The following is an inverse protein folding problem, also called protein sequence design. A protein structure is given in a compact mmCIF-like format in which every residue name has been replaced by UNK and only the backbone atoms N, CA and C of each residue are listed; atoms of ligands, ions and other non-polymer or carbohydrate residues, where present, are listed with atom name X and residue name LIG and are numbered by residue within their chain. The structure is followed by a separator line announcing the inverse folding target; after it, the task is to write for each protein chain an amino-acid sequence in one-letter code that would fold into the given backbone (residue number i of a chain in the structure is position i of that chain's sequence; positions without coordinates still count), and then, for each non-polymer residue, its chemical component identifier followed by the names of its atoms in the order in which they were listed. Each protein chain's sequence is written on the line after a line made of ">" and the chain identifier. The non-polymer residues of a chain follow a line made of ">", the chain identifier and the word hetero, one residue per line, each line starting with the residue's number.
data_IF_637765977913
#
_entry.id   IF_637765977913
#
_cell.length_a   1.000
_cell.length_b   1.000
_cell.length_c   1.000
_cell.angle_alpha   90.00
_cell.angle_beta   90.00
_cell.angle_gamma   90.00
#
_symmetry.space_group_name_H-M   'P 1'
#
loop_
_entity.id
_entity.type
_entity.pdbx_description
1 polymer ?
#
# COMPACT_ATOMS: atom_id res chain seq x y z
N UNK A 1 45.22 -8.66 -28.84
CA UNK A 1 44.71 -8.87 -27.30
C UNK A 1 43.84 -8.88 -26.92
N UNK A 2 43.42 -10.15 -25.91
CA UNK A 2 42.65 -10.83 -25.04
C UNK A 2 42.00 -9.84 -24.18
N UNK A 3 40.86 -10.25 -24.07
CA UNK A 3 40.19 -9.46 -22.80
C UNK A 3 40.34 -10.85 -21.45
N UNK A 4 40.74 -9.64 -20.73
CA UNK A 4 41.53 -10.19 -19.51
C UNK A 4 39.82 -10.10 -18.45
N UNK A 5 39.13 -11.17 -17.87
CA UNK A 5 37.85 -10.90 -17.06
C UNK A 5 38.63 -10.61 -15.95
N UNK A 6 37.95 -9.27 -15.01
CA UNK A 6 38.23 -9.09 -13.75
C UNK A 6 37.69 -10.13 -12.75
N UNK A 7 38.56 -10.58 -11.98
CA UNK A 7 38.14 -11.66 -11.39
C UNK A 7 37.64 -11.36 -9.94
N UNK A 8 37.43 -9.65 -9.80
CA UNK A 8 37.14 -8.94 -8.31
C UNK A 8 35.70 -8.76 -8.25
N UNK A 9 35.23 -10.17 -7.03
CA UNK A 9 34.40 -9.89 -5.81
C UNK A 9 32.96 -9.66 -5.72
N UNK A 10 32.42 -9.78 -7.33
CA UNK A 10 30.78 -10.16 -6.78
C UNK A 10 30.59 -11.57 -6.55
N UNK A 11 30.47 -11.94 -5.53
CA UNK A 11 29.83 -13.11 -4.98
C UNK A 11 30.92 -14.03 -4.66
N UNK A 12 32.32 -13.45 -4.12
CA UNK A 12 33.15 -13.43 -3.25
C UNK A 12 32.71 -13.79 -1.10
N UNK A 13 32.95 -15.14 -0.58
CA UNK A 13 32.45 -14.93 0.41
C UNK A 13 33.53 -14.44 1.74
N UNK A 14 33.37 -13.65 2.52
CA UNK A 14 31.83 -13.31 2.97
C UNK A 14 31.01 -12.60 2.31
N UNK A 15 29.88 -13.09 1.41
CA UNK A 15 29.34 -11.84 0.45
C UNK A 15 28.41 -11.30 2.08
N UNK A 16 28.26 -9.85 1.81
CA UNK A 16 27.66 -8.99 2.67
C UNK A 16 26.48 -9.53 2.86
N UNK A 17 25.64 -10.23 3.98
CA UNK A 17 24.01 -10.34 3.57
C UNK A 17 23.31 -9.62 3.34
N UNK A 18 23.24 -9.48 2.13
CA UNK A 18 22.28 -8.20 1.37
C UNK A 18 20.30 -8.70 2.33
N UNK A 19 20.34 -8.14 3.27
CA UNK A 19 18.77 -8.23 4.09
C UNK A 19 18.26 -7.40 3.22
N UNK A 20 17.54 -8.10 1.90
CA UNK A 20 16.57 -7.52 1.42
C UNK A 20 15.06 -7.30 2.35
N UNK A 21 15.04 -7.49 3.45
CA UNK A 21 13.75 -7.43 4.45
C UNK A 21 14.54 -5.83 5.06
N UNK A 22 15.18 -5.03 4.49
CA UNK A 22 15.34 -3.24 4.91
C UNK A 22 14.32 -3.12 3.41
N UNK A 23 14.04 -3.55 2.74
CA UNK A 23 13.24 -2.25 1.74
C UNK A 23 11.43 -3.32 1.67
N UNK A 24 11.39 -4.45 2.72
CA UNK A 24 9.99 -4.70 2.93
C UNK A 24 10.02 -3.36 4.15
N UNK A 25 8.57 -2.67 3.91
CA UNK A 25 8.43 -1.67 4.96
C UNK A 25 8.46 -0.50 4.01
N UNK A 26 9.41 -0.32 3.49
CA UNK A 26 10.10 0.83 2.79
C UNK A 26 9.22 1.04 1.52
N UNK A 27 8.92 -0.05 0.38
CA UNK A 27 8.01 0.18 -0.02
C UNK A 27 6.97 -0.30 -0.28
N UNK A 28 6.35 -0.50 0.89
CA UNK A 28 5.43 -1.46 1.25
C UNK A 28 4.06 -1.49 0.33
N UNK A 29 3.56 -2.33 -0.01
CA UNK A 29 2.14 -3.20 -0.45
C UNK A 29 2.64 -2.29 -2.44
N UNK A 30 3.80 -2.01 -3.00
CA UNK A 30 3.63 -1.76 -4.26
C UNK A 30 3.52 -3.14 -4.94
N UNK A 31 2.94 -3.05 -5.96
CA UNK A 31 2.21 -4.21 -6.61
C UNK A 31 3.44 -4.92 -7.43
N UNK A 32 3.46 -5.56 -7.29
CA UNK A 32 4.70 -6.54 -8.11
C UNK A 32 4.25 -7.42 -9.55
N UNK A 33 2.96 -7.38 -9.41
CA UNK A 33 2.07 -8.14 -10.56
C UNK A 33 0.74 -7.36 -10.43
N UNK A 34 -0.56 -7.88 -10.45
CA UNK A 34 -1.66 -7.45 -10.81
C UNK A 34 -1.93 -7.21 -9.19
N UNK A 35 -2.55 -6.03 -9.00
CA UNK A 35 -3.14 -5.55 -7.93
C UNK A 35 -4.27 -6.40 -7.15
N UNK A 36 -3.97 -6.85 -5.77
CA UNK A 36 -5.07 -7.44 -5.30
C UNK A 36 -6.57 -6.21 -5.56
N UNK A 37 -7.36 -7.49 -5.10
CA UNK A 37 -8.77 -6.52 -4.94
C UNK A 37 -8.96 -6.31 -3.45
N UNK A 38 -9.68 -5.06 -3.24
CA UNK A 38 -9.97 -4.02 -2.22
C UNK A 38 -11.20 -4.88 -1.77
N UNK A 39 -11.52 -5.82 -0.56
CA UNK A 39 -12.74 -6.29 -0.14
C UNK A 39 -13.46 -5.77 0.42
N UNK A 40 -12.72 -4.79 1.34
CA UNK A 40 -13.69 -3.50 2.18
C UNK A 40 -12.39 -2.49 2.30
N UNK A 41 -12.70 -1.15 2.15
CA UNK A 41 -12.01 0.20 2.00
C UNK A 41 -11.21 0.41 3.51
N UNK A 42 -12.40 0.12 4.41
CA UNK A 42 -12.52 0.11 5.62
C UNK A 42 -10.92 -1.07 6.49
N UNK A 43 -10.73 -2.51 5.89
CA UNK A 43 -9.86 -2.94 6.06
C UNK A 43 -8.85 -3.39 5.43
N UNK A 44 -8.75 -2.14 4.27
CA UNK A 44 -7.90 -2.56 3.04
C UNK A 44 -6.35 -2.87 3.90
N UNK A 45 -5.71 -3.06 2.39
CA UNK A 45 -4.24 -3.44 3.03
C UNK A 45 -3.54 -2.02 2.75
N UNK A 46 -2.33 -1.89 4.02
CA UNK A 46 -1.87 -0.71 4.34
C UNK A 46 -0.49 -0.16 2.76
N UNK A 47 -1.20 0.24 1.79
CA UNK A 47 -1.03 0.19 0.70
C UNK A 47 -1.82 0.36 -0.72
N UNK A 48 -1.14 -0.63 -1.68
CA UNK A 48 -2.34 -0.36 -3.20
C UNK A 48 -3.24 -2.09 -3.51
N UNK A 49 -4.30 -1.31 -3.32
CA UNK A 49 -5.75 -2.54 -4.14
C UNK A 49 -6.33 -1.74 -4.69
N UNK A 50 -6.97 -2.60 -6.01
CA UNK A 50 -7.80 -2.29 -7.04
C UNK A 50 -9.06 -2.13 -6.50
N UNK A 51 -10.21 -1.00 -6.88
CA UNK A 51 -11.60 -1.54 -6.44
C UNK A 51 -12.35 -1.62 -6.93
N UNK A 52 -13.61 -2.24 -6.82
CA UNK A 52 -14.49 -3.01 -7.96
C UNK A 52 -15.90 -2.81 -7.57
N UNK A 53 -16.75 -3.04 -7.96
CA UNK A 53 -18.04 -2.58 -7.86
C UNK A 53 -18.61 -3.19 -6.42
N UNK A 54 -17.64 -4.57 -6.19
CA UNK A 54 -18.08 -5.11 -4.67
C UNK A 54 -17.43 -4.88 -3.79
N UNK A 55 -16.68 -4.03 -3.54
CA UNK A 55 -15.89 -3.71 -2.63
C UNK A 55 -16.69 -2.52 -1.42
N UNK A 56 -16.27 -3.36 -0.39
CA UNK A 56 -17.37 -2.34 0.45
C UNK A 56 -16.37 -0.80 1.21
N UNK A 57 -17.36 -0.18 1.19
CA UNK A 57 -17.19 1.20 1.90
C UNK A 57 -16.45 1.93 0.96
N UNK A 58 -17.32 1.89 -0.45
CA UNK A 58 -16.79 2.63 -1.59
C UNK A 58 -16.57 3.89 -1.41
N UNK A 59 -15.59 4.26 -2.22
CA UNK A 59 -15.46 5.75 -2.18
C UNK A 59 -15.76 6.40 -3.38
N UNK A 60 -16.43 6.25 -4.16
CA UNK A 60 -17.00 6.75 -5.25
C UNK A 60 -18.39 5.25 -6.24
N UNK A 61 -18.93 5.21 -5.56
CA UNK A 61 -20.14 3.89 -6.09
C UNK A 61 -20.52 3.99 -7.81
N UNK A 62 -20.61 5.56 -7.88
CA UNK A 62 -20.68 5.53 -9.57
C UNK A 62 -19.64 5.40 -10.30
N UNK A 63 -18.54 5.53 -9.99
CA UNK A 63 -17.35 5.27 -11.09
C UNK A 63 -16.86 4.13 -11.22
N UNK A 64 -17.34 3.29 -9.74
CA UNK A 64 -17.60 1.42 -9.71
C UNK A 64 -15.85 0.68 -9.59
N UNK A 65 -14.64 1.42 -10.70
CA UNK A 65 -13.76 1.06 -10.65
C UNK A 65 -12.47 2.06 -9.90
N UNK A 66 -11.58 1.77 -9.42
CA UNK A 66 -10.03 2.46 -9.47
C UNK A 66 -8.96 1.72 -8.61
N UNK A 67 -8.33 2.35 -8.02
CA UNK A 67 -7.24 2.13 -7.52
C UNK A 67 -7.17 2.63 -5.47
N UNK A 68 -6.98 2.19 -4.76
CA UNK A 68 -7.01 2.66 -3.37
C UNK A 68 -5.74 2.49 -3.27
N UNK A 69 -4.90 3.80 -2.69
CA UNK A 69 -3.87 4.11 -1.80
C UNK A 69 -3.96 4.08 -0.31
N UNK A 70 -4.03 3.50 0.68
CA UNK A 70 -4.09 3.31 2.30
C UNK A 70 -2.70 3.34 2.46
N UNK A 71 -2.45 4.27 3.48
CA UNK A 71 -1.10 4.97 4.18
C UNK A 71 -1.64 4.85 6.04
N UNK A 72 -0.74 4.45 6.61
CA UNK A 72 -1.17 4.19 8.01
C UNK A 72 0.48 4.44 8.66
N UNK A 73 0.63 5.28 10.03
CA UNK A 73 1.50 5.95 10.31
C UNK A 73 2.12 4.44 10.69
N UNK A 74 1.75 3.59 11.71
CA UNK A 74 2.07 2.85 12.30
C UNK A 74 2.95 1.43 10.94
N UNK A 75 2.62 1.75 9.73
CA UNK A 75 3.78 1.34 8.32
C UNK A 75 3.14 0.16 8.02
N UNK A 76 2.94 -0.81 7.26
CA UNK A 76 2.56 -2.01 6.51
C UNK A 76 3.43 -3.18 7.22
N UNK A 77 4.08 -3.27 8.33
CA UNK A 77 4.86 -4.50 8.90
C UNK A 77 5.74 -5.11 8.47
N UNK A 78 6.87 -5.98 8.85
CA UNK A 78 7.92 -6.51 8.69
C UNK A 78 7.61 -7.28 6.99
N UNK A 79 6.88 -8.12 6.83
CA UNK A 79 5.77 -8.75 5.59
C UNK A 79 6.07 -7.66 4.56
N UNK A 80 5.52 -6.21 4.85
CA UNK A 80 4.90 -5.26 3.65
C UNK A 80 3.78 -5.30 3.36
N UNK A 81 3.22 -6.25 4.00
CA UNK A 81 1.64 -6.73 3.75
C UNK A 81 0.82 -7.07 4.98
N UNK A 82 1.06 -5.94 5.65
CA UNK A 82 -0.13 -5.62 6.20
C UNK A 82 -1.66 -5.17 6.35
N UNK A 83 -2.86 -5.29 6.63
CA UNK A 83 -4.20 -5.07 6.68
C UNK A 83 -4.50 -3.74 7.93
N UNK A 84 -5.39 -2.53 7.66
CA UNK A 84 -5.79 -2.20 8.72
C UNK A 84 -6.38 -2.69 9.79
N UNK A 85 -6.19 -2.71 11.00
CA UNK A 85 -6.54 -3.38 12.05
C UNK A 85 -8.24 -2.71 11.74
N UNK A 86 -9.27 -3.45 12.52
CA UNK A 86 -10.64 -3.37 12.81
C UNK A 86 -10.52 -2.09 13.75
N UNK A 87 -9.52 -2.16 14.86
CA UNK A 87 -9.51 -1.06 15.96
C UNK A 87 -8.07 -0.41 16.10
N UNK A 88 -7.93 1.15 15.85
CA UNK A 88 -6.79 1.70 15.84
C UNK A 88 -6.20 1.88 16.89
N UNK A 89 -5.20 2.48 17.41
CA UNK A 89 -4.98 2.49 18.21
C UNK A 89 -4.75 4.40 18.67
N UNK A 90 -4.09 4.94 19.87
CA UNK A 90 -3.79 6.24 19.85
C UNK A 90 -2.88 6.90 19.29
N UNK A 91 -2.56 7.57 18.49
CA UNK A 91 -1.28 7.70 17.69
C UNK A 91 -1.22 7.37 16.07
N UNK A 92 -2.32 6.44 16.08
CA UNK A 92 -2.58 5.71 14.77
C UNK A 92 -3.16 6.30 13.54
N UNK A 93 -2.62 7.03 12.86
CA UNK A 93 -3.10 8.06 11.44
C UNK A 93 -3.32 7.27 10.39
N UNK A 94 -4.53 6.81 9.85
CA UNK A 94 -4.93 5.99 8.12
C UNK A 94 -5.11 7.44 7.46
N UNK A 95 -4.76 7.34 6.33
CA UNK A 95 -5.55 8.55 5.25
C UNK A 95 -5.47 7.34 3.72
N UNK A 96 -6.62 7.24 3.12
CA UNK A 96 -6.71 6.79 2.18
C UNK A 96 -7.23 7.68 0.82
N UNK A 97 -6.26 7.53 -0.27
CA UNK A 97 -6.38 8.36 -1.38
C UNK A 97 -7.27 7.17 -2.46
N UNK A 98 -7.96 7.25 -3.06
CA UNK A 98 -8.79 6.81 -4.30
C UNK A 98 -8.77 7.39 -5.90
N UNK A 99 -7.89 6.74 -6.36
CA UNK A 99 -8.06 7.91 -7.93
C UNK A 99 -9.50 6.14 -8.51
N UNK A 100 -10.37 7.36 -9.51
CA UNK A 100 -11.19 6.80 -9.52
C UNK A 100 -10.75 6.16 -11.34
N UNK A 101 -12.15 5.54 -11.86
CA UNK A 101 -11.85 5.53 -13.52
C UNK A 101 -12.73 6.49 -14.05
N UNK A 102 -13.05 7.85 -13.63
CA UNK A 102 -14.02 8.61 -13.61
C UNK A 102 -12.97 10.24 -13.62
N UNK A 103 -11.88 9.73 -13.45
CA UNK A 103 -10.60 10.66 -12.88
C UNK A 103 -10.97 11.30 -11.81
N UNK A 104 -11.55 11.04 -10.86
CA UNK A 104 -12.09 11.55 -9.51
C UNK A 104 -11.47 11.62 -8.61
N UNK A 105 -10.43 12.08 -7.70
CA UNK A 105 -9.93 11.90 -6.45
C UNK A 105 -10.73 11.48 -5.38
N UNK A 106 -11.00 10.76 -4.53
CA UNK A 106 -11.55 10.73 -3.10
C UNK A 106 -10.54 10.49 -2.07
N UNK A 107 -10.31 11.19 -1.21
CA UNK A 107 -9.50 11.26 0.14
C UNK A 107 -10.53 10.82 1.68
N UNK A 108 -10.32 10.81 2.12
CA UNK A 108 -11.09 10.21 3.16
C UNK A 108 -9.46 9.97 4.81
N UNK A 109 -9.85 10.02 5.49
CA UNK A 109 -8.80 9.48 6.86
C UNK A 109 -9.61 9.11 8.36
N UNK A 110 -9.20 7.93 9.14
CA UNK A 110 -9.45 7.64 10.23
C UNK A 110 -8.26 8.13 11.41
N UNK A 111 -8.37 8.49 12.63
CA UNK A 111 -7.41 9.38 12.87
C UNK A 111 -7.60 8.76 14.43
N UNK A 112 -6.86 8.31 15.24
CA UNK A 112 -6.94 7.51 16.74
C UNK A 112 -7.39 6.60 16.93
N UNK A 113 -8.39 6.23 17.62
CA UNK A 113 -9.51 5.48 17.65
C UNK A 113 -11.12 5.97 17.30
N UNK A 114 -10.65 7.23 15.99
CA UNK A 114 -12.24 7.66 16.25
C UNK A 114 -12.80 6.61 14.54
N UNK A 115 -14.06 6.71 14.66
CA UNK A 115 -14.64 6.36 13.29
C UNK A 115 -13.78 6.94 11.67
N UNK A 116 -14.14 6.05 10.75
CA UNK A 116 -13.82 6.62 9.53
C UNK A 116 -14.76 8.01 9.29
N UNK A 117 -13.75 9.13 8.50
CA UNK A 117 -14.11 10.03 8.03
C UNK A 117 -15.09 9.76 6.58
N UNK A 118 -15.95 10.36 6.13
CA UNK A 118 -16.64 10.54 5.03
C UNK A 118 -15.73 10.35 4.30
N UNK A 119 -15.69 9.85 2.52
CA UNK A 119 -15.27 10.43 1.37
C UNK A 119 -15.06 11.76 1.00
N UNK A 120 -14.51 12.00 0.42
CA UNK A 120 -14.61 13.89 0.11
C UNK A 120 -13.33 13.80 -0.96
N UNK A 121 -14.58 14.70 -2.11
CA UNK A 121 -14.30 14.87 -3.77
C UNK A 121 -13.02 15.79 -3.47
N UNK A 122 -11.91 15.83 -4.19
CA UNK A 122 -11.14 16.63 -4.37
C UNK A 122 -10.73 17.31 -5.85
N UNK A 123 -11.15 16.71 -6.75
CA UNK A 123 -11.70 17.13 -8.28
C UNK A 123 -13.37 16.48 -9.05
#
# INVERSE_FOLDING_TARGET
>A
MAIIINPETLGKAPVPVFNLAFLSGIFGSMPAGEMAVCPDANTALIGWEKITPDTKNHPSPAAQYGTLWTIDTMGCGNSGIRRLPVNTIDQEWINQLALMNDNTIMMRQRINRSAWGQWVRWL
#
